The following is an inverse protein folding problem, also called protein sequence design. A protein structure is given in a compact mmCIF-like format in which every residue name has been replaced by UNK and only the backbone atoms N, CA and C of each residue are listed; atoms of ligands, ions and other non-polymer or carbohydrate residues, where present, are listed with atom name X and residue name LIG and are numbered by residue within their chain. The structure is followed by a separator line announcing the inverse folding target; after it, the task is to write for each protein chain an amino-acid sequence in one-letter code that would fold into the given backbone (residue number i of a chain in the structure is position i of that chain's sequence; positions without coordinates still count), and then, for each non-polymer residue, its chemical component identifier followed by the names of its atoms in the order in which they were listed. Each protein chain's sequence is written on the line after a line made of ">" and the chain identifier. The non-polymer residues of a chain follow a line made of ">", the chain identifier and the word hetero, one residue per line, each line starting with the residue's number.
data_IF_752321417210
#
_entry.id   IF_752321417210
#
_cell.length_a   1.000
_cell.length_b   1.000
_cell.length_c   1.000
_cell.angle_alpha   90.00
_cell.angle_beta   90.00
_cell.angle_gamma   90.00
#
_symmetry.space_group_name_H-M   'P 1'
#
loop_
_entity.id
_entity.type
_entity.pdbx_description
1 polymer ?
#
# COMPACT_ATOMS: atom_id res chain seq x y z
N UNK A 1 -23.43 -38.87 15.24
CA UNK A 1 -21.71 -38.41 14.80
C UNK A 1 -21.80 -38.76 13.44
N UNK A 2 -20.99 -37.68 12.87
CA UNK A 2 -20.89 -37.81 11.71
C UNK A 2 -19.76 -37.69 11.21
N UNK A 3 -18.84 -38.72 10.50
CA UNK A 3 -17.49 -38.52 11.06
C UNK A 3 -16.66 -37.90 9.19
N UNK A 4 -15.95 -36.18 9.51
CA UNK A 4 -15.52 -36.19 8.19
C UNK A 4 -14.35 -36.59 8.04
N UNK A 5 -14.07 -37.04 7.14
CA UNK A 5 -12.98 -37.88 5.96
C UNK A 5 -11.48 -36.54 5.67
N UNK A 6 -10.86 -36.97 6.56
CA UNK A 6 -9.64 -35.85 6.25
C UNK A 6 -8.79 -36.48 4.99
N UNK A 7 -8.82 -36.05 3.60
CA UNK A 7 -8.46 -36.49 2.86
C UNK A 7 -6.76 -36.06 2.88
N UNK A 8 -6.05 -37.61 3.50
CA UNK A 8 -4.53 -37.78 3.48
C UNK A 8 -4.41 -37.63 2.36
N UNK A 9 -3.37 -36.73 1.72
CA UNK A 9 -2.62 -36.70 0.63
C UNK A 9 -0.80 -36.48 1.00
N UNK A 10 -0.08 -37.31 -0.02
CA UNK A 10 0.52 -38.04 0.14
C UNK A 10 1.67 -37.35 -0.01
N UNK A 11 3.23 -37.75 0.94
CA UNK A 11 4.55 -37.13 1.09
C UNK A 11 5.42 -36.40 -0.51
N UNK A 12 5.42 -36.74 -1.83
CA UNK A 12 5.62 -36.72 -2.62
C UNK A 12 4.70 -35.38 -3.37
N UNK A 13 4.23 -34.66 -2.62
CA UNK A 13 3.40 -33.21 -3.12
C UNK A 13 3.32 -32.22 -3.37
N UNK A 14 2.90 -31.50 -4.16
CA UNK A 14 3.01 -30.08 -4.48
C UNK A 14 2.18 -29.25 -3.52
N UNK A 15 3.09 -28.67 -2.97
CA UNK A 15 2.57 -27.36 -1.64
C UNK A 15 1.76 -26.60 -2.44
N UNK A 16 0.71 -27.02 -1.79
CA UNK A 16 -0.59 -25.74 -2.60
C UNK A 16 -0.50 -24.47 -1.48
N UNK A 17 -0.35 -23.72 -1.68
CA UNK A 17 0.14 -22.47 -0.93
C UNK A 17 -1.16 -21.95 -1.40
N UNK A 18 -2.67 -21.44 -0.34
CA UNK A 18 -3.45 -21.10 -0.30
C UNK A 18 -3.91 -19.53 0.05
N UNK A 19 -3.38 -18.59 -1.01
CA UNK A 19 -3.04 -17.00 -0.90
C UNK A 19 -4.37 -16.84 -0.24
N UNK A 20 -5.83 -17.07 -0.60
CA UNK A 20 -7.10 -16.47 0.36
C UNK A 20 -7.23 -17.18 1.72
N UNK A 21 -5.91 -17.39 2.22
CA UNK A 21 -6.15 -17.84 3.62
C UNK A 21 -5.18 -17.00 4.27
N UNK A 22 -4.31 -16.27 4.05
CA UNK A 22 -3.94 -14.75 3.70
C UNK A 22 -4.07 -13.72 4.62
N UNK A 23 -4.17 -13.37 5.94
CA UNK A 23 -4.66 -12.21 6.52
C UNK A 23 -3.64 -11.17 6.34
N UNK A 24 -3.93 -10.03 6.97
CA UNK A 24 -2.81 -9.17 7.33
C UNK A 24 -2.84 -8.75 8.34
N UNK A 25 -1.32 -8.92 8.83
CA UNK A 25 -0.98 -9.01 10.03
C UNK A 25 -1.29 -7.28 10.68
N UNK A 26 -1.43 -6.12 10.14
CA UNK A 26 -1.77 -5.25 10.55
C UNK A 26 -3.19 -5.02 10.64
N UNK A 27 -3.91 -3.60 10.85
CA UNK A 27 -4.85 -2.81 11.08
C UNK A 27 -4.76 -1.86 9.56
N UNK A 28 -5.13 -2.56 8.54
CA UNK A 28 -5.21 -1.63 7.12
C UNK A 28 -5.98 -0.09 7.24
N UNK A 29 -5.77 0.38 8.28
CA UNK A 29 -6.26 2.30 8.38
C UNK A 29 -5.70 2.92 7.39
N UNK A 30 -7.00 3.75 6.87
CA UNK A 30 -6.43 4.32 5.89
C UNK A 30 -5.93 5.78 6.26
N UNK A 31 -5.07 6.51 5.27
CA UNK A 31 -4.09 7.37 5.93
C UNK A 31 -4.74 8.70 5.71
N UNK A 32 -5.14 9.59 6.47
CA UNK A 32 -5.81 10.99 6.05
C UNK A 32 -4.87 12.30 5.98
N UNK A 33 -5.52 12.83 5.27
CA UNK A 33 -4.12 14.11 5.09
C UNK A 33 -4.75 15.62 4.66
N UNK A 34 -4.49 16.60 4.87
CA UNK A 34 -5.12 17.93 4.31
C UNK A 34 -4.10 17.96 3.02
N UNK A 35 -4.84 18.74 2.05
CA UNK A 35 -4.63 19.63 1.44
C UNK A 35 -4.79 20.58 0.17
N UNK A 36 -4.13 21.68 0.32
CA UNK A 36 -5.17 22.78 0.13
C UNK A 36 -5.18 23.26 -0.82
N UNK A 37 -6.06 23.63 -2.01
CA UNK A 37 -6.46 24.31 -2.91
C UNK A 37 -6.59 26.08 -2.66
N UNK A 38 -6.65 27.37 -3.58
CA UNK A 38 -6.94 28.43 -3.15
C UNK A 38 -8.08 28.66 -3.05
N UNK A 39 -9.03 27.73 -3.42
CA UNK A 39 -10.40 27.77 -3.23
C UNK A 39 -11.21 27.05 -2.35
N UNK A 40 -10.04 26.11 -1.66
CA UNK A 40 -10.46 24.33 -0.59
C UNK A 40 -9.31 24.54 0.43
N UNK A 41 -9.01 25.84 1.53
CA UNK A 41 -7.83 25.84 2.42
C UNK A 41 -7.78 24.47 3.17
N UNK A 42 -9.09 23.75 3.03
CA UNK A 42 -8.86 22.49 3.94
C UNK A 42 -9.30 21.24 3.77
N UNK A 43 -9.29 20.64 2.41
CA UNK A 43 -10.01 19.90 1.96
C UNK A 43 -8.65 18.22 2.77
N UNK A 44 -9.74 17.43 2.93
CA UNK A 44 -8.91 16.43 3.45
C UNK A 44 -8.88 15.08 2.46
N UNK A 45 -8.08 14.91 2.26
CA UNK A 45 -8.37 13.13 0.96
C UNK A 45 -7.73 12.16 2.03
N UNK A 46 -8.31 10.88 0.99
CA UNK A 46 -8.16 9.89 1.74
C UNK A 46 -6.86 9.13 0.87
N UNK A 47 -6.42 8.47 1.83
CA UNK A 47 -5.05 6.78 1.07
C UNK A 47 -5.84 5.82 1.79
N UNK A 48 -5.57 4.42 1.13
CA UNK A 48 -5.81 3.20 1.24
C UNK A 48 -4.31 2.65 2.23
N UNK A 49 -4.31 1.96 3.17
CA UNK A 49 -3.06 1.44 3.63
C UNK A 49 -2.00 0.56 2.28
N UNK A 50 -0.88 1.08 1.90
CA UNK A 50 -0.14 0.26 1.14
C UNK A 50 -0.45 -1.50 0.83
N UNK A 51 -0.05 -1.66 2.20
CA UNK A 51 -0.50 -3.28 1.82
C UNK A 51 -1.70 -3.77 1.22
N UNK A 52 -2.77 -3.18 1.48
CA UNK A 52 -4.17 -3.13 0.77
C UNK A 52 -4.44 -2.67 -0.28
N UNK A 53 -2.82 -1.97 -1.40
CA UNK A 53 -2.92 -1.76 -2.76
C UNK A 53 -2.87 -2.97 -3.34
N UNK A 54 -3.20 -3.10 -4.55
CA UNK A 54 -3.40 -3.89 -5.53
C UNK A 54 -2.11 -3.53 -6.31
N UNK A 55 -1.15 -4.58 -6.26
CA UNK A 55 0.66 -4.55 -6.47
C UNK A 55 1.16 -4.58 -8.12
N UNK A 56 0.08 -5.21 -8.83
CA UNK A 56 -0.37 -4.42 -10.42
C UNK A 56 0.16 -3.21 -10.77
N UNK A 57 -1.03 -2.19 -10.68
CA UNK A 57 -0.52 -1.08 -10.96
C UNK A 57 0.62 -0.24 -10.16
N UNK A 58 0.91 -0.56 -9.46
CA UNK A 58 2.36 -0.11 -8.63
C UNK A 58 3.57 -0.58 -9.37
N UNK A 59 3.76 -1.86 -9.87
CA UNK A 59 4.67 -2.27 -10.41
C UNK A 59 4.87 -1.90 -11.87
N UNK A 60 4.19 -1.76 -12.85
CA UNK A 60 3.88 -0.87 -13.76
C UNK A 60 4.26 0.43 -14.22
N UNK A 61 3.86 1.33 -12.94
CA UNK A 61 4.43 2.84 -12.72
C UNK A 61 6.18 2.74 -12.58
N UNK A 62 6.23 1.28 -11.54
CA UNK A 62 8.29 1.69 -10.97
C UNK A 62 8.74 1.42 -12.14
N UNK A 63 8.20 0.28 -13.37
CA UNK A 63 9.37 0.48 -14.28
C UNK A 63 9.56 2.29 -15.29
N UNK A 64 8.62 3.12 -14.73
CA UNK A 64 8.77 4.76 -15.40
C UNK A 64 9.81 5.24 -14.70
N UNK A 65 10.63 4.88 -13.60
CA UNK A 65 11.44 5.13 -12.37
C UNK A 65 10.99 5.91 -11.07
N UNK A 66 11.10 6.29 -10.16
CA UNK A 66 11.35 6.35 -8.73
C UNK A 66 9.87 7.71 -8.71
N UNK A 67 9.97 8.33 -9.35
CA UNK A 67 8.62 9.28 -9.49
C UNK A 67 7.29 9.15 -9.98
N UNK A 68 7.34 8.39 -10.90
CA UNK A 68 6.66 7.59 -11.20
C UNK A 68 6.21 6.22 -10.66
N UNK A 69 6.81 6.04 -9.76
CA UNK A 69 6.57 4.75 -8.91
C UNK A 69 5.54 5.27 -8.13
N UNK A 70 6.22 6.56 -7.38
CA UNK A 70 5.29 7.65 -6.26
C UNK A 70 3.85 7.96 -6.35
N UNK A 71 4.12 8.36 -7.78
CA UNK A 71 2.80 9.04 -8.49
C UNK A 71 1.80 7.65 -8.44
N UNK A 72 2.29 6.76 -9.11
CA UNK A 72 1.66 5.13 -9.20
C UNK A 72 0.93 5.18 -7.74
N UNK A 73 1.42 4.76 -6.85
CA UNK A 73 0.99 4.62 -5.32
C UNK A 73 0.34 5.59 -5.09
N UNK A 74 0.53 6.82 -5.39
CA UNK A 74 -0.58 8.02 -5.00
C UNK A 74 -2.14 7.56 -5.46
N UNK A 75 -1.58 7.21 -7.23
CA UNK A 75 -3.33 6.39 -7.81
C UNK A 75 -3.79 5.82 -7.05
N UNK A 76 -3.08 4.89 -6.94
CA UNK A 76 -4.05 3.24 -6.11
C UNK A 76 -4.65 3.98 -4.58
N UNK A 77 -3.85 5.00 -4.13
CA UNK A 77 -3.75 4.59 -2.44
C UNK A 77 -5.13 5.46 -2.28
N UNK A 78 -5.52 6.45 -3.33
CA UNK A 78 -6.71 7.37 -3.44
C UNK A 78 -8.04 7.18 -4.46
N UNK A 79 -7.99 6.23 -4.97
CA UNK A 79 -9.00 5.94 -6.23
C UNK A 79 -9.48 6.97 -6.83
N UNK A 80 -10.45 7.49 -6.61
CA UNK A 80 -11.61 7.86 -7.34
C UNK A 80 -11.05 9.42 -6.56
N UNK A 81 -10.64 9.80 -5.33
CA UNK A 81 -10.47 10.81 -5.19
C UNK A 81 -8.86 11.71 -6.33
N UNK A 82 -8.07 10.89 -6.38
CA UNK A 82 -7.01 11.33 -7.10
C UNK A 82 -7.40 12.29 -8.33
N UNK A 83 -8.15 12.21 -8.78
CA UNK A 83 -8.69 13.12 -9.81
C UNK A 83 -8.58 14.35 -9.37
N UNK A 84 -9.23 14.73 -8.48
CA UNK A 84 -9.44 15.68 -7.65
C UNK A 84 -7.82 16.50 -6.93
N UNK A 85 -7.56 15.23 -6.02
CA UNK A 85 -6.16 15.94 -5.86
C UNK A 85 -5.00 16.28 -6.92
N UNK A 86 -5.33 15.83 -8.00
CA UNK A 86 -4.19 16.59 -9.28
C UNK A 86 -4.46 17.58 -9.91
N UNK A 87 -5.67 18.25 -9.62
CA UNK A 87 -6.16 19.45 -10.14
C UNK A 87 -5.20 20.71 -9.10
N UNK A 88 -4.92 20.46 -8.34
CA UNK A 88 -3.87 21.70 -7.21
C UNK A 88 -2.43 20.97 -7.70
N UNK A 89 -1.12 21.74 -8.03
CA UNK A 89 -0.19 21.82 -8.31
C UNK A 89 0.26 21.15 -6.73
N UNK A 90 1.33 20.05 -7.12
CA UNK A 90 1.96 19.38 -5.60
C UNK A 90 3.58 19.62 -5.95
N UNK A 91 3.78 20.49 -5.00
CA UNK A 91 5.61 21.15 -4.89
C UNK A 91 6.49 19.71 -4.95
N UNK A 92 7.04 19.16 -5.65
CA UNK A 92 8.00 18.03 -5.20
C UNK A 92 8.64 17.91 -3.56
N UNK A 93 8.59 18.93 -3.20
CA UNK A 93 9.25 18.60 -1.27
C UNK A 93 7.85 18.27 -0.80
N UNK A 94 7.19 18.67 -0.74
CA UNK A 94 5.42 18.14 -0.30
C UNK A 94 5.07 17.05 -0.41
N UNK A 95 5.52 16.58 -2.16
CA UNK A 95 5.44 14.88 -2.58
C UNK A 95 6.04 14.44 -1.82
N UNK A 96 7.09 14.30 -1.32
CA UNK A 96 8.32 13.78 -0.57
C UNK A 96 7.98 13.82 0.87
N UNK A 97 7.48 14.67 1.57
CA UNK A 97 7.07 14.79 2.78
C UNK A 97 5.57 13.97 3.24
N UNK A 98 4.71 13.76 2.25
CA UNK A 98 3.43 13.01 2.29
C UNK A 98 3.51 11.89 1.75
N UNK A 99 4.43 11.14 1.10
CA UNK A 99 5.17 9.79 1.01
C UNK A 99 5.96 9.55 1.96
N UNK A 100 6.56 10.17 2.80
CA UNK A 100 7.29 9.89 3.92
C UNK A 100 6.21 9.72 5.29
N UNK A 101 5.53 10.70 5.07
CA UNK A 101 3.94 10.09 6.15
C UNK A 101 3.61 9.28 5.95
N UNK A 102 3.26 9.03 5.22
CA UNK A 102 2.42 7.38 4.71
C UNK A 102 2.94 6.17 4.51
N UNK A 103 3.93 6.24 4.42
CA UNK A 103 4.92 5.46 4.45
C UNK A 103 5.13 5.06 5.88
N UNK A 104 5.17 6.18 7.02
CA UNK A 104 5.23 5.50 8.37
C UNK A 104 4.00 5.60 9.17
N UNK A 105 2.77 6.08 8.41
CA UNK A 105 1.66 5.70 8.68
C UNK A 105 1.61 4.23 8.69
N UNK A 106 1.90 3.76 7.28
CA UNK A 106 1.77 2.06 7.10
C UNK A 106 2.47 1.12 7.85
N UNK A 107 3.08 1.32 8.81
CA UNK A 107 4.74 0.91 9.30
C UNK A 107 5.92 0.44 8.26
N UNK A 108 5.76 0.90 7.24
CA UNK A 108 6.72 0.70 6.11
C UNK A 108 7.91 2.11 6.28
N UNK A 109 8.59 1.51 7.66
CA UNK A 109 10.22 2.42 7.59
C UNK A 109 10.85 2.32 6.40
N UNK A 110 11.31 3.37 6.01
CA UNK A 110 12.46 3.54 5.38
C UNK A 110 14.05 3.07 5.69
N UNK A 111 13.93 1.75 6.38
CA UNK A 111 15.06 1.51 6.96
C UNK A 111 15.04 -0.11 7.76
N UNK A 112 13.95 -0.30 7.88
CA UNK A 112 13.86 -1.69 8.93
C UNK A 112 14.17 -3.41 8.25
N UNK A 113 14.88 -2.88 7.25
CA UNK A 113 15.60 -4.60 6.44
C UNK A 113 16.83 -4.21 6.90
N UNK A 114 17.61 -3.40 7.65
CA UNK A 114 19.20 -3.82 8.59
C UNK A 114 18.73 -5.04 9.16
N UNK A 115 18.75 -5.72 8.75
CA UNK A 115 19.63 -7.67 9.35
C UNK A 115 19.44 -7.78 10.53
N UNK A 116 18.06 -8.34 10.46
CA UNK A 116 17.91 -9.26 12.09
C UNK A 116 19.21 -10.24 11.54
N UNK A 117 20.30 -9.48 11.92
CA UNK A 117 21.35 -10.67 12.18
C UNK A 117 21.37 -11.25 13.51
N UNK A 118 20.62 -11.74 14.09
CA UNK A 118 21.01 -12.59 15.37
C UNK A 118 21.96 -13.73 14.63
N UNK A 119 22.86 -13.19 15.92
CA UNK A 119 23.99 -14.41 15.76
C UNK A 119 25.02 -14.15 16.91
#
# INVERSE_FOLDING_TARGET
>A
MTTRTATNRADDEVFDFNLNAVESETDLKPFVFLWASKKEPNRRFTMQHLEGLDVWPLMAAADNGDASATIGIFRAAMGDEWEEFRKTPLPQYKMKSLFAAYRKHCGTSAGELEASSGS
#
